data_IF_465145167796
#
_entry.id   IF_465145167796
#
_cell.length_a   1.000
_cell.length_b   1.000
_cell.length_c   1.000
_cell.angle_alpha   90.00
_cell.angle_beta   90.00
_cell.angle_gamma   90.00
#
_symmetry.space_group_name_H-M   'P 1'
#
loop_
_entity.id
_entity.type
_entity.pdbx_description
1 polymer ?
#
# COMPACT_ATOMS: atom_id res chain seq x y z
N UNK A 1 42.16 19.63 -29.82
CA UNK A 1 42.11 20.88 -29.70
C UNK A 1 40.29 21.08 -28.47
N UNK A 2 40.69 21.38 -27.71
CA UNK A 2 39.72 21.48 -26.34
C UNK A 2 39.15 22.39 -26.16
N UNK A 3 37.64 22.23 -26.87
CA UNK A 3 36.87 23.55 -26.45
C UNK A 3 36.21 23.41 -25.15
N UNK A 4 36.53 23.99 -24.43
CA UNK A 4 36.10 25.06 -23.14
C UNK A 4 35.00 25.73 -23.07
N UNK A 5 33.72 25.05 -22.58
CA UNK A 5 32.43 25.78 -22.85
C UNK A 5 32.85 26.48 -21.17
N UNK A 6 32.48 27.36 -20.68
CA UNK A 6 32.08 28.22 -19.76
C UNK A 6 30.95 28.79 -19.47
N UNK A 7 30.34 28.16 -18.62
CA UNK A 7 28.99 27.94 -18.01
C UNK A 7 29.18 29.86 -17.19
N UNK A 8 28.59 30.39 -17.31
CA UNK A 8 27.82 31.60 -16.85
C UNK A 8 27.53 31.43 -15.38
N UNK A 9 28.48 31.54 -14.23
CA UNK A 9 27.82 31.62 -13.01
C UNK A 9 27.35 33.36 -13.02
N UNK A 10 25.77 33.13 -12.91
CA UNK A 10 25.44 34.63 -12.37
C UNK A 10 25.39 34.17 -10.97
N UNK A 11 26.36 34.95 -10.24
CA UNK A 11 26.48 35.48 -8.77
C UNK A 11 25.04 36.20 -8.24
N UNK A 12 23.82 35.64 -7.74
CA UNK A 12 23.03 36.37 -7.68
C UNK A 12 23.70 36.41 -5.99
N UNK A 13 23.45 37.54 -5.43
CA UNK A 13 23.95 37.98 -3.67
C UNK A 13 23.69 37.46 -3.33
N UNK A 14 24.50 37.00 -2.52
CA UNK A 14 24.05 36.00 -1.19
C UNK A 14 23.95 36.74 0.33
N UNK A 15 22.56 36.87 0.02
CA UNK A 15 22.29 37.48 1.75
C UNK A 15 22.37 36.11 2.49
N UNK A 16 23.15 36.05 3.43
CA UNK A 16 23.01 35.30 4.48
C UNK A 16 22.17 35.52 5.61
N UNK A 17 21.05 35.01 4.68
CA UNK A 17 20.11 34.52 5.69
C UNK A 17 19.95 33.85 7.13
N UNK A 18 20.52 35.30 8.25
CA UNK A 18 20.62 34.24 9.50
C UNK A 18 19.37 33.95 9.59
N UNK A 19 19.66 32.46 10.49
CA UNK A 19 18.42 31.90 11.11
C UNK A 19 16.99 32.78 11.93
N UNK A 20 15.81 33.16 10.80
CA UNK A 20 14.91 33.46 11.40
C UNK A 20 14.09 32.02 11.66
N UNK A 21 14.47 31.26 12.62
CA UNK A 21 13.59 30.14 12.91
C UNK A 21 12.27 30.91 13.49
N UNK A 22 11.07 30.39 13.23
CA UNK A 22 9.99 30.26 13.16
C UNK A 22 9.29 31.80 12.51
N UNK A 23 9.41 32.26 11.40
CA UNK A 23 9.29 33.63 11.15
C UNK A 23 7.89 33.28 9.88
N UNK A 24 7.07 33.82 9.48
CA UNK A 24 6.27 33.81 8.30
C UNK A 24 6.88 34.10 7.46
N UNK A 25 7.32 32.89 5.89
CA UNK A 25 7.71 33.25 4.51
C UNK A 25 6.41 33.11 3.71
N UNK A 26 6.81 33.68 2.77
CA UNK A 26 5.91 33.86 1.71
C UNK A 26 6.46 33.41 0.32
N UNK A 27 5.73 32.32 -0.15
CA UNK A 27 6.08 32.28 -2.00
C UNK A 27 6.21 33.64 -2.65
N UNK A 28 6.74 33.34 -4.19
CA UNK A 28 6.32 34.33 -5.33
C UNK A 28 4.31 34.59 -5.03
N UNK A 29 4.07 33.32 -5.30
CA UNK A 29 2.41 32.93 -5.49
C UNK A 29 1.53 33.76 -4.65
N UNK A 30 2.29 34.13 -3.12
CA UNK A 30 1.41 34.38 -2.26
C UNK A 30 1.12 33.59 -1.29
N UNK A 31 1.30 32.40 -1.50
CA UNK A 31 1.25 31.41 0.00
C UNK A 31 1.99 31.44 0.89
N UNK A 32 1.63 31.90 2.26
CA UNK A 32 2.63 32.15 3.43
C UNK A 32 3.02 30.70 4.05
N UNK A 33 4.06 30.43 4.50
CA UNK A 33 4.30 28.99 5.39
C UNK A 33 5.12 29.82 6.89
N UNK A 34 5.25 28.73 7.80
CA UNK A 34 6.16 28.99 8.61
C UNK A 34 6.79 27.25 8.85
N UNK A 35 8.03 27.25 8.79
CA UNK A 35 8.71 25.91 9.41
C UNK A 35 9.26 26.01 10.73
N UNK A 36 8.65 24.87 10.97
CA UNK A 36 9.10 24.60 12.69
C UNK A 36 10.61 23.24 12.65
N UNK A 37 11.65 23.53 12.95
CA UNK A 37 12.87 22.72 12.35
C UNK A 37 13.65 22.92 13.94
N UNK A 38 14.62 22.31 14.52
CA UNK A 38 15.16 21.59 15.24
C UNK A 38 16.94 22.37 14.31
N UNK A 39 16.79 21.59 13.55
CA UNK A 39 18.27 21.66 12.77
C UNK A 39 17.93 22.05 11.25
N UNK A 40 19.10 22.71 10.68
CA UNK A 40 19.00 23.27 9.69
C UNK A 40 19.83 22.72 7.87
N UNK A 41 20.38 21.63 8.45
CA UNK A 41 21.50 20.66 8.02
C UNK A 41 20.71 19.24 7.72
N UNK A 42 19.39 19.10 7.97
CA UNK A 42 18.74 17.59 7.20
C UNK A 42 18.39 17.51 6.20
N UNK A 43 18.84 16.29 6.09
CA UNK A 43 18.25 15.83 4.56
C UNK A 43 17.26 15.69 4.16
N UNK A 44 16.24 16.19 3.18
CA UNK A 44 15.47 16.35 2.53
C UNK A 44 14.78 15.51 1.65
N UNK A 45 13.38 15.08 1.31
CA UNK A 45 13.32 14.29 0.55
C UNK A 45 12.84 15.27 -0.84
N UNK A 46 13.47 14.59 -1.59
CA UNK A 46 13.10 14.66 -3.62
C UNK A 46 12.30 13.83 -3.87
N UNK A 47 11.63 14.71 -5.11
CA UNK A 47 10.46 13.79 -5.83
C UNK A 47 11.30 12.34 -6.77
N UNK A 48 10.39 11.03 -6.31
CA UNK A 48 10.35 10.16 -6.50
C UNK A 48 10.70 9.22 -4.72
N UNK A 49 10.67 9.79 -3.95
CA UNK A 49 11.32 9.09 -2.74
C UNK A 49 9.99 9.25 -2.05
N UNK A 50 9.68 8.00 -1.23
CA UNK A 50 8.86 7.33 -0.57
C UNK A 50 8.63 8.40 1.08
N UNK A 51 7.65 9.36 1.19
CA UNK A 51 7.38 9.53 2.48
C UNK A 51 6.58 9.17 3.42
N UNK A 52 6.92 9.35 4.91
CA UNK A 52 5.56 9.41 5.87
C UNK A 52 5.44 10.29 6.74
N UNK A 53 4.31 10.98 6.59
CA UNK A 53 3.56 11.93 7.16
C UNK A 53 2.76 12.04 7.96
N UNK A 54 2.34 13.40 8.56
CA UNK A 54 1.10 13.16 9.14
C UNK A 54 0.18 15.06 8.54
N UNK A 55 -0.59 15.12 7.96
CA UNK A 55 -1.24 16.62 7.14
C UNK A 55 -2.87 16.53 7.99
N UNK A 56 -2.98 17.78 8.05
CA UNK A 56 -4.31 18.23 8.79
C UNK A 56 -4.73 19.59 7.88
N UNK A 57 -5.71 19.76 7.10
CA UNK A 57 -6.69 20.87 6.58
C UNK A 57 -7.42 21.45 7.54
N UNK A 58 -7.54 22.89 7.41
CA UNK A 58 -8.58 23.68 7.97
C UNK A 58 -8.85 24.50 7.23
N UNK A 59 -10.41 24.68 7.49
CA UNK A 59 -10.68 26.09 6.56
C UNK A 59 -10.50 27.23 7.21
N UNK A 60 -10.87 28.71 6.44
CA UNK A 60 -10.93 29.93 7.31
C UNK A 60 -11.29 30.34 9.06
N UNK A 61 -12.54 29.12 9.18
CA UNK A 61 -12.77 29.66 10.25
C UNK A 61 -12.25 28.36 11.49
N UNK A 62 -11.22 27.70 11.09
CA UNK A 62 -10.10 26.92 11.98
C UNK A 62 -11.34 25.74 12.05
N UNK A 63 -12.41 25.22 10.87
CA UNK A 63 -12.96 23.86 11.52
C UNK A 63 -11.77 22.63 10.32
N UNK A 64 -11.94 21.80 11.06
CA UNK A 64 -10.79 20.72 10.40
C UNK A 64 -11.90 20.10 9.44
N UNK A 65 -10.87 19.95 7.93
CA UNK A 65 -11.57 19.39 6.63
C UNK A 65 -11.00 17.69 6.98
N UNK A 66 -9.85 17.94 7.24
CA UNK A 66 -8.98 16.38 6.34
C UNK A 66 -7.80 16.14 8.03
N UNK A 67 -7.78 15.21 8.86
CA UNK A 67 -6.62 14.65 8.98
C UNK A 67 -6.16 13.22 8.82
N UNK A 68 -5.48 13.01 8.75
CA UNK A 68 -4.35 11.87 8.31
C UNK A 68 -4.35 10.33 9.88
N UNK A 69 -4.32 11.72 10.97
CA UNK A 69 -3.86 10.98 12.29
C UNK A 69 -5.05 10.49 12.69
N UNK A 70 -6.55 10.22 11.88
CA UNK A 70 -7.53 9.49 11.62
C UNK A 70 -7.48 7.96 11.47
N UNK A 71 -6.56 8.27 10.63
CA UNK A 71 -5.80 6.30 10.00
C UNK A 71 -5.64 5.65 11.05
N UNK A 72 -5.21 6.40 11.97
CA UNK A 72 -4.55 5.43 13.31
C UNK A 72 -3.22 4.60 13.10
N UNK A 73 -2.22 5.08 11.92
CA UNK A 73 -1.03 4.23 11.81
C UNK A 73 0.21 4.46 12.35
N UNK A 74 1.18 4.05 13.17
CA UNK A 74 2.38 4.82 14.00
C UNK A 74 2.85 5.58 13.78
N UNK A 75 3.30 5.48 12.23
CA UNK A 75 3.47 5.93 11.10
C UNK A 75 3.59 6.68 10.57
N UNK A 76 1.89 7.14 10.86
CA UNK A 76 1.30 8.30 9.73
C UNK A 76 0.70 7.49 8.69
N UNK A 77 0.52 8.37 7.80
CA UNK A 77 0.17 8.44 6.08
C UNK A 77 1.74 8.06 5.12
N UNK A 78 1.29 7.14 4.19
CA UNK A 78 2.64 7.23 3.32
C UNK A 78 2.67 7.42 2.10
N UNK A 79 2.93 8.24 1.38
CA UNK A 79 3.30 8.31 -0.40
C UNK A 79 4.16 8.23 -0.70
N UNK A 80 4.10 8.25 -2.42
CA UNK A 80 5.04 8.41 -3.12
C UNK A 80 5.41 9.95 -3.16
N UNK A 81 6.77 10.54 -2.83
CA UNK A 81 6.51 11.80 -2.76
C UNK A 81 6.93 12.61 -4.52
N UNK A 82 5.38 12.69 -5.25
CA UNK A 82 5.21 13.19 -6.51
C UNK A 82 5.61 14.34 -6.75
N UNK A 83 6.09 14.50 -7.96
CA UNK A 83 6.37 16.43 -8.63
C UNK A 83 4.98 16.70 -8.62
N UNK A 84 4.79 17.89 -7.48
CA UNK A 84 3.40 18.43 -7.89
C UNK A 84 3.12 18.99 -9.05
N UNK A 85 1.37 18.75 -9.03
CA UNK A 85 1.08 19.28 -10.34
C UNK A 85 0.90 20.93 -10.72
N UNK A 86 1.12 21.53 -9.87
CA UNK A 86 1.05 23.49 -9.42
C UNK A 86 1.76 23.75 -8.66
N UNK A 87 2.31 25.25 -8.48
CA UNK A 87 2.78 25.91 -7.60
C UNK A 87 1.99 25.47 -6.23
N UNK A 88 0.55 25.76 -6.07
CA UNK A 88 -0.10 25.59 -5.53
C UNK A 88 -0.15 24.20 -4.67
N UNK A 89 -0.30 23.24 -5.17
CA UNK A 89 -0.18 22.05 -4.58
C UNK A 89 0.56 21.89 -3.27
N UNK A 90 0.43 21.70 -2.17
CA UNK A 90 0.71 21.45 -0.46
C UNK A 90 1.84 20.16 -0.05
N UNK A 91 1.66 19.85 -1.31
CA UNK A 91 2.75 18.50 -1.40
C UNK A 91 4.18 18.98 -1.85
N UNK A 92 3.87 20.03 -2.34
CA UNK A 92 5.69 20.86 -2.78
C UNK A 92 6.28 21.17 -1.44
N UNK A 93 5.70 21.65 -0.45
CA UNK A 93 6.36 22.03 0.87
C UNK A 93 7.08 20.72 1.22
N UNK A 94 6.57 20.13 1.13
CA UNK A 94 7.66 18.73 1.57
C UNK A 94 9.10 18.89 1.44
N UNK A 95 9.61 19.51 0.30
CA UNK A 95 11.13 19.18 -0.18
C UNK A 95 11.63 20.52 0.89
N UNK A 96 11.16 21.25 1.91
CA UNK A 96 11.05 22.38 3.07
C UNK A 96 11.55 21.49 4.25
N UNK A 97 10.89 20.11 4.07
CA UNK A 97 11.66 19.52 5.88
C UNK A 97 12.25 18.05 5.73
N UNK A 98 12.79 18.19 6.99
CA UNK A 98 13.81 17.35 7.17
C UNK A 98 12.78 16.31 7.97
N UNK A 99 13.44 15.09 8.43
CA UNK A 99 12.73 14.29 9.18
C UNK A 99 12.51 14.82 10.43
N UNK A 100 10.81 14.58 11.17
CA UNK A 100 10.71 15.21 11.88
C UNK A 100 10.41 16.73 12.23
N UNK A 101 10.30 17.47 11.17
CA UNK A 101 10.08 18.77 10.86
C UNK A 101 8.59 18.86 10.68
N UNK A 102 7.80 20.48 11.22
CA UNK A 102 6.67 20.16 10.68
C UNK A 102 6.30 21.77 10.01
N UNK A 103 5.35 22.22 9.46
CA UNK A 103 5.44 23.08 8.59
C UNK A 103 3.56 23.48 8.80
N UNK A 104 3.15 25.04 9.28
CA UNK A 104 2.00 25.76 8.67
C UNK A 104 2.34 26.32 7.47
N UNK A 105 1.57 25.72 6.39
CA UNK A 105 0.96 26.35 5.26
C UNK A 105 -0.24 26.97 5.01
N UNK A 106 -0.11 28.29 4.35
CA UNK A 106 -1.93 28.75 4.30
C UNK A 106 -2.05 29.29 2.95
N UNK A 107 -2.71 28.94 1.90
CA UNK A 107 -2.93 28.73 0.62
C UNK A 107 -3.97 29.14 0.55
N UNK A 108 -4.11 30.72 0.19
CA UNK A 108 -5.59 31.22 0.09
C UNK A 108 -6.09 30.53 -0.84
N UNK A 109 -7.54 30.33 -0.32
CA UNK A 109 -8.61 29.71 -1.21
C UNK A 109 -8.85 29.83 -2.79
N UNK A 110 -8.70 30.91 -3.00
CA UNK A 110 -8.75 31.53 -4.99
C UNK A 110 -7.72 30.44 -5.64
N UNK A 111 -6.84 29.87 -5.10
CA UNK A 111 -5.79 29.03 -5.66
C UNK A 111 -5.99 27.60 -5.69
N UNK A 112 -6.89 27.59 -4.83
CA UNK A 112 -7.64 26.20 -5.24
C UNK A 112 -8.95 26.14 -5.93
N UNK A 113 -9.73 26.89 -5.52
CA UNK A 113 -11.07 27.43 -6.39
C UNK A 113 -11.00 29.10 -6.69
N UNK A 114 -11.12 29.19 -7.63
CA UNK A 114 -11.15 30.70 -8.29
C UNK A 114 -12.66 31.51 -8.00
N UNK A 115 -13.65 30.76 -7.69
CA UNK A 115 -14.65 31.23 -7.18
C UNK A 115 -14.43 31.88 -5.59
N UNK A 116 -13.38 31.42 -4.73
CA UNK A 116 -13.75 32.01 -3.40
C UNK A 116 -13.11 33.08 -3.34
N UNK A 117 -12.88 33.85 -2.23
CA UNK A 117 -12.58 35.30 -2.17
C UNK A 117 -11.24 35.49 -1.26
N UNK A 118 -10.54 35.85 -2.32
CA UNK A 118 -8.91 36.24 -2.01
C UNK A 118 -8.61 36.53 -0.44
N UNK A 119 -9.56 37.11 0.77
CA UNK A 119 -8.70 37.11 1.43
C UNK A 119 -9.42 35.80 2.74
N UNK A 120 -9.56 34.56 2.09
CA UNK A 120 -9.94 33.09 2.98
C UNK A 120 -8.42 32.77 2.65
N UNK A 121 -8.28 31.79 3.36
CA UNK A 121 -7.04 30.64 3.49
C UNK A 121 -7.32 29.76 3.76
N UNK A 122 -7.54 28.10 3.07
CA UNK A 122 -6.99 27.07 4.03
C UNK A 122 -5.60 27.08 4.84
N UNK A 123 -5.78 26.63 5.81
CA UNK A 123 -4.50 26.22 6.68
C UNK A 123 -3.92 24.71 6.73
N UNK A 124 -2.63 24.28 6.29
CA UNK A 124 -2.56 22.77 6.21
C UNK A 124 -1.23 23.44 7.40
N UNK A 125 -1.62 21.88 8.52
CA UNK A 125 -0.75 21.70 9.10
C UNK A 125 0.54 20.77 8.56
N UNK A 126 1.32 20.20 7.86
CA UNK A 126 1.86 19.07 7.69
C UNK A 126 3.55 18.89 8.49
N UNK A 127 4.03 17.29 8.86
CA UNK A 127 4.79 16.89 9.49
C UNK A 127 5.28 15.51 8.84
N UNK A 128 6.56 15.73 8.56
CA UNK A 128 7.51 14.84 7.89
C UNK A 128 8.02 14.25 8.86
N UNK A 129 7.34 12.90 9.10
CA UNK A 129 7.48 11.55 9.91
C UNK A 129 8.95 11.00 9.73
N UNK A 130 9.26 10.61 8.51
CA UNK A 130 10.55 9.62 7.81
C UNK A 130 10.16 9.77 5.87
N UNK A 131 11.36 9.71 5.58
CA UNK A 131 11.60 9.39 4.15
C UNK A 131 12.35 8.59 4.03
N UNK A 132 12.52 7.63 2.53
CA UNK A 132 13.58 6.74 2.15
C UNK A 132 13.38 7.05 0.28
N UNK A 133 14.85 7.21 -0.23
CA UNK A 133 14.70 6.75 -1.57
C UNK A 133 13.94 5.79 -1.66
N UNK A 134 13.38 6.00 -3.53
CA UNK A 134 12.57 4.94 -3.86
C UNK A 134 13.61 3.93 -4.12
N UNK A 135 14.45 3.76 -4.69
CA UNK A 135 15.24 2.67 -4.71
C UNK A 135 15.46 2.00 -3.00
N UNK A 136 15.79 2.41 -2.22
CA UNK A 136 15.91 1.74 -0.51
C UNK A 136 14.59 1.15 -0.64
N UNK A 137 14.02 2.01 -0.04
CA UNK A 137 11.88 1.59 -0.19
C UNK A 137 11.63 0.41 -0.92
N UNK A 138 12.06 0.51 -2.34
CA UNK A 138 11.88 -0.46 -3.15
C UNK A 138 12.17 -1.79 -2.81
N UNK A 139 13.57 -2.20 -2.02
CA UNK A 139 14.76 -3.24 -2.61
C UNK A 139 14.32 -3.31 -0.94
N UNK A 140 14.21 -2.29 0.36
CA UNK A 140 13.30 -3.39 1.58
C UNK A 140 12.13 -4.12 1.51
N UNK A 141 11.30 -3.10 0.73
CA UNK A 141 9.42 -4.16 0.47
C UNK A 141 9.96 -5.38 0.14
N UNK A 142 10.84 -5.38 -1.17
CA UNK A 142 11.38 -6.66 -1.69
C UNK A 142 12.01 -7.36 -0.66
N UNK A 143 12.53 -7.34 0.20
CA UNK A 143 13.22 -8.32 0.91
C UNK A 143 12.05 -8.90 1.86
N UNK A 144 11.32 -7.87 2.33
CA UNK A 144 10.10 -8.16 3.15
C UNK A 144 9.36 -9.46 2.66
N UNK A 145 9.16 -8.97 1.54
CA UNK A 145 8.32 -10.10 0.80
C UNK A 145 8.95 -11.45 0.45
N UNK A 146 10.00 -11.53 0.74
CA UNK A 146 10.92 -12.72 -0.18
C UNK A 146 11.33 -13.37 1.22
N UNK A 147 11.31 -12.55 2.53
CA UNK A 147 11.21 -13.08 4.07
C UNK A 147 9.95 -13.76 4.16
N UNK A 148 8.70 -12.88 4.00
CA UNK A 148 7.60 -13.47 4.32
C UNK A 148 7.56 -14.64 3.62
N UNK A 149 7.68 -15.09 2.29
CA UNK A 149 7.65 -16.08 0.97
C UNK A 149 7.78 -17.27 2.00
N UNK A 150 9.31 -17.08 2.39
CA UNK A 150 10.08 -17.90 3.12
C UNK A 150 9.39 -18.15 4.46
N UNK A 151 8.95 -17.50 5.40
CA UNK A 151 8.45 -17.99 6.48
C UNK A 151 7.01 -18.56 6.11
N UNK A 152 6.05 -18.70 5.12
CA UNK A 152 4.84 -19.03 4.79
C UNK A 152 5.52 -20.29 4.30
N UNK A 153 6.52 -20.71 3.80
CA UNK A 153 6.71 -22.06 3.45
C UNK A 153 7.25 -22.81 4.05
N UNK A 154 8.15 -22.09 5.03
CA UNK A 154 7.88 -23.17 6.56
C UNK A 154 6.77 -23.66 7.04
N UNK A 155 6.27 -22.71 7.25
CA UNK A 155 4.90 -23.09 8.39
C UNK A 155 3.53 -24.02 7.53
N UNK A 156 3.81 -23.78 6.24
CA UNK A 156 2.98 -24.81 5.53
C UNK A 156 3.76 -26.26 5.82
N UNK A 157 4.98 -26.00 4.98
CA UNK A 157 5.40 -27.47 5.12
C UNK A 157 5.82 -28.37 6.58
N UNK A 158 5.99 -27.23 7.57
CA UNK A 158 5.60 -27.80 9.27
C UNK A 158 3.88 -27.95 9.12
N UNK A 159 3.16 -27.41 8.70
CA UNK A 159 1.41 -28.06 8.49
C UNK A 159 1.14 -29.60 8.15
N UNK A 160 2.18 -29.41 7.19
CA UNK A 160 1.80 -30.63 6.03
C UNK A 160 2.36 -32.01 6.76
N UNK A 161 3.70 -31.72 7.57
CA UNK A 161 4.37 -32.76 8.05
C UNK A 161 3.69 -33.30 9.50
N UNK A 162 3.08 -32.36 10.41
CA UNK A 162 2.19 -32.57 11.56
C UNK A 162 1.06 -33.34 11.24
N UNK A 163 0.03 -32.69 10.43
CA UNK A 163 -0.92 -33.63 10.34
C UNK A 163 -0.52 -34.74 8.79
N UNK A 164 0.06 -35.09 8.85
CA UNK A 164 0.91 -36.45 8.09
C UNK A 164 0.10 -36.28 6.68
N UNK A 165 0.03 -35.31 5.70
CA UNK A 165 -0.37 -34.55 4.58
C UNK A 165 0.57 -34.70 3.63
N UNK A 166 0.26 -36.26 2.62
CA UNK A 166 1.64 -36.75 1.89
C UNK A 166 0.96 -36.42 0.31
N UNK A 167 0.33 -35.96 0.46
CA UNK A 167 -0.32 -35.73 -1.32
C UNK A 167 -0.82 -34.66 -1.97
N UNK A 168 0.07 -33.54 -0.97
CA UNK A 168 -0.25 -32.27 -1.44
C UNK A 168 0.97 -31.91 -2.68
N UNK A 169 0.64 -31.40 -3.95
CA UNK A 169 1.32 -31.13 -5.00
C UNK A 169 1.36 -29.32 -4.72
N UNK A 170 2.45 -28.74 -4.74
CA UNK A 170 3.04 -27.28 -5.08
C UNK A 170 3.09 -27.06 -6.35
N UNK A 171 2.54 -25.96 -6.89
CA UNK A 171 2.65 -25.34 -8.14
C UNK A 171 3.41 -24.51 -8.26
N UNK A 172 3.86 -24.00 -9.69
CA UNK A 172 5.21 -22.73 -9.93
C UNK A 172 5.16 -21.69 -9.31
N UNK A 173 3.56 -21.39 -8.73
CA UNK A 173 3.04 -20.19 -8.01
C UNK A 173 3.50 -20.31 -6.22
N UNK A 174 3.51 -21.41 -5.81
CA UNK A 174 3.83 -21.09 -4.43
C UNK A 174 2.62 -21.82 -3.91
N UNK A 175 1.69 -22.55 -4.11
CA UNK A 175 0.13 -22.57 -4.47
C UNK A 175 0.20 -24.12 -4.41
N UNK A 176 -0.41 -24.59 -2.62
CA UNK A 176 -0.29 -26.22 -2.71
C UNK A 176 -1.89 -26.13 -2.84
N UNK A 177 -1.98 -27.66 -3.42
CA UNK A 177 -3.46 -28.15 -3.54
C UNK A 177 -3.52 -29.84 -3.79
N UNK A 178 -4.75 -30.27 -3.15
CA UNK A 178 -4.70 -31.88 -3.36
C UNK A 178 -5.98 -31.87 -3.63
N UNK A 179 -6.28 -32.86 -4.83
CA UNK A 179 -7.80 -33.38 -5.22
C UNK A 179 -8.41 -34.25 -4.37
N UNK A 180 -9.33 -34.26 -3.55
CA UNK A 180 -9.80 -35.49 -2.61
C UNK A 180 -10.74 -36.46 -3.22
N UNK A 181 -11.71 -35.47 -4.27
CA UNK A 181 -12.86 -36.16 -5.10
C UNK A 181 -12.23 -36.06 -6.26
N UNK A 182 -12.38 -36.46 -7.33
CA UNK A 182 -12.39 -36.84 -8.71
C UNK A 182 -13.54 -36.60 -9.57
N UNK A 183 -13.54 -35.49 -10.06
CA UNK A 183 -15.52 -34.89 -10.75
C UNK A 183 -14.85 -35.71 -12.41
N UNK A 184 -15.96 -35.92 -13.16
CA UNK A 184 -15.71 -36.21 -14.31
C UNK A 184 -15.92 -34.86 -15.31
N UNK A 185 -15.77 -33.79 -15.14
CA UNK A 185 -15.95 -32.54 -15.88
C UNK A 185 -14.77 -32.12 -16.99
N UNK A 186 -15.07 -31.17 -17.39
CA UNK A 186 -13.39 -31.20 -18.05
C UNK A 186 -12.85 -30.25 -17.13
N UNK A 187 -11.17 -30.50 -17.24
CA UNK A 187 -10.08 -29.38 -16.68
C UNK A 187 -11.05 -27.83 -16.87
N UNK A 188 -10.41 -27.03 -15.74
CA UNK A 188 -10.84 -25.35 -15.80
C UNK A 188 -9.47 -25.20 -15.76
N UNK A 189 -9.69 -23.99 -17.14
CA UNK A 189 -9.01 -23.05 -17.84
C UNK A 189 -9.63 -21.67 -17.45
N UNK A 190 -8.36 -21.03 -17.92
CA UNK A 190 -8.50 -19.34 -17.32
C UNK A 190 -9.87 -18.94 -18.35
N UNK A 191 -10.30 -18.10 -18.16
CA UNK A 191 -11.79 -17.37 -18.77
C UNK A 191 -12.99 -18.30 -18.56
N UNK A 192 -13.13 -19.34 -17.67
CA UNK A 192 -14.16 -20.15 -17.44
C UNK A 192 -14.82 -19.66 -16.44
N UNK A 193 -15.90 -19.31 -16.05
CA UNK A 193 -17.02 -18.71 -15.24
C UNK A 193 -17.46 -20.54 -14.34
N UNK A 194 -17.21 -20.19 -13.21
CA UNK A 194 -17.25 -21.26 -12.09
C UNK A 194 -17.70 -21.33 -11.14
N UNK A 195 -18.50 -21.86 -10.71
CA UNK A 195 -19.31 -22.11 -9.41
C UNK A 195 -18.64 -23.13 -8.15
N UNK A 196 -18.11 -22.39 -7.12
CA UNK A 196 -17.79 -23.16 -5.65
C UNK A 196 -18.40 -23.14 -4.33
N UNK A 197 -18.27 -24.12 -3.95
CA UNK A 197 -18.95 -24.11 -2.13
C UNK A 197 -17.16 -24.30 -1.85
N UNK A 198 -17.02 -23.82 -0.89
CA UNK A 198 -16.00 -23.63 0.06
C UNK A 198 -16.12 -23.50 1.36
N UNK A 199 -14.78 -23.75 1.95
CA UNK A 199 -14.80 -23.31 3.57
C UNK A 199 -13.14 -22.33 3.76
N UNK A 200 -13.04 -21.72 4.09
CA UNK A 200 -11.91 -20.61 4.34
C UNK A 200 -11.54 -21.08 5.85
N UNK A 201 -10.12 -21.42 6.46
CA UNK A 201 -9.58 -21.40 7.30
C UNK A 201 -7.87 -21.08 7.81
N UNK A 202 -7.81 -20.09 8.68
CA UNK A 202 -6.38 -19.80 9.07
C UNK A 202 -5.54 -21.39 8.90
N UNK A 203 -4.27 -21.59 9.33
CA UNK A 203 -3.93 -22.82 9.43
C UNK A 203 -4.41 -23.17 10.58
N UNK A 204 -4.36 -22.58 11.99
CA UNK A 204 -4.94 -22.92 13.04
C UNK A 204 -6.10 -23.54 13.27
N UNK A 205 -6.98 -23.70 11.92
CA UNK A 205 -8.28 -24.69 11.41
C UNK A 205 -9.26 -23.60 11.79
N UNK A 206 -8.87 -22.01 12.47
CA UNK A 206 -10.38 -20.97 12.83
C UNK A 206 -11.02 -20.97 11.35
N UNK A 207 -11.81 -21.29 11.44
CA UNK A 207 -13.08 -20.84 10.22
C UNK A 207 -13.25 -19.16 10.15
N UNK A 208 -12.73 -18.78 9.33
CA UNK A 208 -13.31 -17.13 8.99
C UNK A 208 -14.26 -17.15 7.91
N UNK A 209 -14.66 -17.97 6.63
CA UNK A 209 -15.74 -17.78 6.24
C UNK A 209 -16.32 -18.86 5.27
N UNK A 210 -17.32 -19.20 5.24
CA UNK A 210 -17.78 -20.37 4.61
C UNK A 210 -19.20 -20.43 3.93
N UNK A 211 -18.92 -20.98 2.31
CA UNK A 211 -20.37 -20.52 1.74
C UNK A 211 -21.42 -21.47 2.09
N UNK A 212 -21.31 -22.35 2.59
CA UNK A 212 -22.21 -23.95 2.86
C UNK A 212 -23.17 -22.87 3.93
N UNK A 213 -22.48 -22.30 5.13
CA UNK A 213 -23.53 -21.20 6.45
C UNK A 213 -24.33 -20.36 5.51
N UNK A 214 -24.07 -19.90 3.78
CA UNK A 214 -25.09 -18.86 3.53
C UNK A 214 -25.90 -19.46 2.38
N UNK A 215 -25.86 -20.53 2.43
CA UNK A 215 -26.48 -21.54 1.08
C UNK A 215 -25.87 -20.79 -0.04
N UNK A 216 -25.05 -19.97 -0.35
CA UNK A 216 -24.87 -19.77 -1.75
C UNK A 216 -23.43 -19.40 -2.32
N UNK A 217 -23.14 -20.42 -3.44
CA UNK A 217 -22.01 -20.94 -3.75
C UNK A 217 -21.25 -19.62 -3.83
N UNK A 218 -19.98 -19.46 -4.40
CA UNK A 218 -19.02 -18.40 -5.08
C UNK A 218 -19.29 -18.67 -6.46
N UNK A 219 -19.58 -17.39 -7.34
CA UNK A 219 -19.40 -17.56 -8.81
C UNK A 219 -18.65 -16.57 -8.97
N UNK A 220 -17.81 -16.89 -10.26
CA UNK A 220 -16.43 -16.14 -10.23
C UNK A 220 -15.68 -16.77 -11.43
N UNK A 221 -15.22 -15.73 -12.76
CA UNK A 221 -14.75 -16.01 -13.86
C UNK A 221 -13.13 -16.12 -13.80
N UNK A 222 -12.49 -17.25 -13.93
CA UNK A 222 -10.83 -17.67 -13.42
C UNK A 222 -10.20 -16.81 -14.26
N UNK A 223 -9.32 -16.03 -13.59
CA UNK A 223 -8.43 -14.59 -14.64
C UNK A 223 -9.06 -13.51 -14.18
N UNK A 224 -9.91 -12.89 -13.82
CA UNK A 224 -10.55 -11.87 -13.64
C UNK A 224 -10.10 -11.22 -11.98
N UNK A 225 -9.46 -11.43 -11.29
CA UNK A 225 -9.12 -10.93 -10.19
C UNK A 225 -10.18 -10.90 -9.04
N UNK A 226 -11.52 -11.73 -9.37
CA UNK A 226 -12.65 -11.55 -8.52
C UNK A 226 -12.50 -12.34 -7.14
N UNK A 227 -11.15 -13.08 -6.84
CA UNK A 227 -11.23 -13.78 -5.69
C UNK A 227 -9.51 -13.58 -5.89
N UNK A 228 -9.15 -13.82 -4.11
CA UNK A 228 -7.37 -13.93 -4.37
C UNK A 228 -6.63 -14.45 -4.85
N UNK A 229 -5.57 -14.16 -5.30
CA UNK A 229 -4.57 -15.02 -6.81
C UNK A 229 -4.42 -15.86 -6.03
N UNK A 230 -3.88 -16.34 -5.16
CA UNK A 230 -3.91 -18.22 -4.65
C UNK A 230 -5.26 -18.56 -4.77
N UNK A 231 -6.34 -18.78 -4.79
CA UNK A 231 -7.58 -19.09 -5.13
C UNK A 231 -7.67 -19.33 -6.58
N UNK A 232 -7.58 -18.27 -7.52
CA UNK A 232 -7.81 -17.70 -8.67
C UNK A 232 -7.03 -18.84 -9.52
N UNK A 233 -5.43 -18.94 -8.77
CA UNK A 233 -4.17 -20.16 -8.93
C UNK A 233 -4.62 -21.60 -9.13
N UNK A 234 -4.73 -21.39 -7.60
CA UNK A 234 -5.21 -22.94 -7.38
C UNK A 234 -5.94 -23.67 -7.79
N UNK A 235 -7.23 -23.30 -7.89
CA UNK A 235 -8.14 -23.78 -8.84
C UNK A 235 -8.70 -24.21 -10.50
N UNK A 236 -7.02 -23.62 -11.01
CA UNK A 236 -6.54 -24.13 -12.06
C UNK A 236 -6.17 -25.95 -12.27
N UNK A 237 -5.74 -26.08 -10.83
CA UNK A 237 -5.38 -27.47 -11.13
C UNK A 237 -6.36 -28.49 -10.93
N UNK A 238 -7.92 -28.02 -11.19
CA UNK A 238 -9.06 -28.90 -10.19
C UNK A 238 -9.83 -28.95 -12.02
N UNK A 239 -10.73 -29.81 -12.15
CA UNK A 239 -12.02 -30.36 -12.79
C UNK A 239 -13.21 -30.24 -12.08
N UNK A 240 -14.48 -29.38 -13.23
CA UNK A 240 -15.50 -29.53 -12.46
C UNK A 240 -15.71 -30.52 -12.13
N UNK A 241 -16.75 -30.45 -10.76
CA UNK A 241 -17.20 -31.48 -10.02
C UNK A 241 -16.39 -32.25 -8.69
N UNK A 242 -14.63 -31.47 -9.27
CA UNK A 242 -13.64 -32.41 -8.20
C UNK A 242 -14.16 -31.72 -6.92
N UNK A 243 -13.94 -32.16 -5.37
CA UNK A 243 -13.38 -31.52 -4.52
C UNK A 243 -11.94 -31.71 -3.89
N UNK A 244 -11.64 -30.81 -2.86
CA UNK A 244 -10.16 -30.78 -2.64
C UNK A 244 -9.57 -29.75 -1.69
N UNK A 245 -8.44 -29.57 -1.57
CA UNK A 245 -8.38 -28.22 -0.24
C UNK A 245 -6.83 -27.63 -1.13
N UNK A 246 -7.06 -26.49 -1.07
CA UNK A 246 -5.91 -25.40 -1.52
C UNK A 246 -5.17 -24.74 -0.51
N UNK A 247 -4.00 -24.54 -0.42
CA UNK A 247 -3.25 -23.60 0.93
C UNK A 247 -2.36 -22.97 0.00
N UNK A 248 -2.58 -21.32 0.42
CA UNK A 248 -2.27 -20.14 -0.03
C UNK A 248 -1.31 -19.12 0.55
N UNK A 249 -0.04 -19.37 0.10
CA UNK A 249 1.09 -18.48 1.18
C UNK A 249 0.15 -17.11 1.20
N UNK A 250 0.69 -16.21 2.37
CA UNK A 250 0.53 -14.82 2.41
C UNK A 250 0.00 -13.88 1.23
N UNK A 251 1.41 -14.02 0.70
CA UNK A 251 1.50 -13.04 -0.38
C UNK A 251 0.55 -13.10 -1.75
N UNK A 252 0.33 -14.19 -1.85
CA UNK A 252 -1.11 -14.80 -3.09
C UNK A 252 -2.74 -14.45 -2.23
N UNK A 253 -3.10 -13.85 -0.90
CA UNK A 253 -3.86 -14.09 -0.09
C UNK A 253 -4.31 -12.69 0.08
N UNK A 254 -4.02 -12.00 1.46
CA UNK A 254 -4.24 -10.75 1.62
C UNK A 254 -3.14 -9.79 2.09
N UNK A 255 -1.70 -10.88 2.12
CA UNK A 255 -0.40 -9.77 2.17
C UNK A 255 -0.41 -9.24 3.59
N UNK A 256 0.35 -8.07 3.72
CA UNK A 256 0.56 -7.62 5.27
C UNK A 256 -0.88 -7.20 5.78
N UNK A 257 -2.33 -7.06 4.95
CA UNK A 257 -3.42 -6.42 5.42
C UNK A 257 -3.91 -7.36 6.88
N UNK A 258 -4.64 -6.88 7.59
CA UNK A 258 -5.78 -7.33 8.64
C UNK A 258 -7.07 -7.36 7.83
N UNK A 259 -7.61 -8.21 7.02
CA UNK A 259 -8.86 -8.38 6.54
C UNK A 259 -9.88 -9.31 7.51
N UNK A 260 -11.11 -8.44 8.42
CA UNK A 260 -12.02 -9.06 8.72
C UNK A 260 -10.90 -9.63 10.17
N UNK A 261 -11.51 -10.83 10.44
CA UNK A 261 -11.12 -11.61 11.26
C UNK A 261 -9.39 -12.40 11.02
N UNK A 262 -8.90 -12.56 9.60
CA UNK A 262 -7.85 -12.60 9.12
C UNK A 262 -6.47 -11.76 9.17
N UNK A 263 -5.94 -11.98 10.25
CA UNK A 263 -4.46 -11.21 10.55
C UNK A 263 -3.50 -10.79 9.65
N UNK A 264 -2.69 -10.33 9.30
CA UNK A 264 -1.56 -9.63 8.50
C UNK A 264 -0.95 -11.22 8.04
N UNK A 265 -0.63 -10.87 6.86
CA UNK A 265 0.50 -12.44 6.50
C UNK A 265 0.15 -13.72 7.07
N UNK A 266 -1.42 -13.94 7.24
CA UNK A 266 -1.79 -14.95 7.16
C UNK A 266 -1.73 -16.64 5.91
N UNK A 267 -1.01 -17.43 5.90
CA UNK A 267 -1.30 -18.29 5.04
C UNK A 267 -2.56 -19.12 5.49
N UNK A 268 -3.41 -18.96 4.20
CA UNK A 268 -5.05 -19.50 4.08
C UNK A 268 -5.02 -21.53 3.50
N UNK A 269 -5.89 -21.69 4.46
CA UNK A 269 -6.71 -22.97 3.77
C UNK A 269 -8.10 -23.04 2.74
N UNK A 270 -8.16 -23.10 1.65
CA UNK A 270 -9.46 -23.61 1.20
C UNK A 270 -9.94 -24.86 1.02
N UNK A 271 -11.01 -25.63 1.90
CA UNK A 271 -11.47 -26.60 1.05
C UNK A 271 -12.72 -26.45 0.07
N UNK A 272 -12.87 -27.00 -1.06
CA UNK A 272 -13.26 -26.34 -2.32
C UNK A 272 -14.06 -27.82 -2.94
N UNK A 273 -14.93 -27.40 -3.02
CA UNK A 273 -16.12 -28.21 -3.91
C UNK A 273 -16.30 -27.66 -5.09
N UNK A 274 -15.66 -28.19 -6.45
CA UNK A 274 -16.19 -27.39 -7.60
C UNK A 274 -17.44 -28.01 -7.98
N UNK A 275 -18.73 -26.77 -8.16
CA UNK A 275 -20.25 -27.63 -8.60
C UNK A 275 -19.79 -28.14 -10.37
N UNK A 276 -20.91 -28.66 -10.86
CA UNK A 276 -20.88 -29.41 -12.32
C UNK A 276 -21.32 -28.16 -12.92
N UNK A 277 -20.52 -28.01 -14.57
CA UNK A 277 -20.96 -27.15 -15.69
C UNK A 277 -22.38 -26.96 -15.34
#
# INVERSE_FOLDING_TARGET
MKQIIFGIFLLGSGMIASCQKNSWQQTSTGIKYKLFTNDSIKDKPVFGDHIWMHLRKYDHHRKELFNTKVFETENGVSLDYRKPNNLNDVISFFSYLGKGDSMIVKIPTYLVDSLKPKSKYYTYHLNLIDFKSATIYKLEKEQKIQQQQQTDSIVIFEFLKNNQFTNFKLDSNGVWYMRTKFGTGKKIEKGNSISIHYKGYLLSRVEFDNSYLRNKPLNFTIGKNQVIDGLDKGILHFHFGDKGTIIIPSSLAYGDRLVGAIPANSVLLFDVEILEE
#
